data_IF_053613189459
#
_entry.id   IF_053613189459
#
_cell.length_a   1.000
_cell.length_b   1.000
_cell.length_c   1.000
_cell.angle_alpha   90.00
_cell.angle_beta   90.00
_cell.angle_gamma   90.00
#
_symmetry.space_group_name_H-M   'P 1'
#
loop_
_entity.id
_entity.type
_entity.pdbx_description
1 polymer ?
#
# COMPACT_ATOMS: atom_id res chain seq x y z
N UNK A 1 4.40 -7.85 -8.32
CA UNK A 1 3.78 -6.69 -7.43
C UNK A 1 4.70 -5.81 -8.15
N UNK A 2 4.06 -4.54 -7.86
CA UNK A 2 4.21 -2.76 -8.19
C UNK A 2 3.87 -2.23 -6.97
N UNK A 3 5.23 -1.62 -6.57
CA UNK A 3 5.03 -0.12 -5.72
C UNK A 3 4.42 1.51 -6.59
N UNK A 4 3.50 1.21 -6.57
CA UNK A 4 2.66 2.27 -7.39
C UNK A 4 2.50 3.79 -6.80
N UNK A 5 2.10 5.16 -7.78
CA UNK A 5 1.45 6.14 -6.68
C UNK A 5 0.34 6.45 -7.38
N UNK A 6 -0.81 6.48 -7.03
CA UNK A 6 -2.47 6.59 -7.03
C UNK A 6 -2.20 5.61 -7.96
N UNK A 7 -2.21 4.46 -8.46
CA UNK A 7 -2.67 3.66 -9.00
C UNK A 7 -1.64 3.86 -10.63
N UNK A 8 -1.25 4.79 -10.87
CA UNK A 8 -0.77 4.71 -12.17
C UNK A 8 0.55 4.31 -12.57
N UNK A 9 0.20 2.85 -13.45
CA UNK A 9 1.11 2.34 -13.70
C UNK A 9 2.45 2.90 -14.01
N UNK A 10 2.17 4.34 -14.80
CA UNK A 10 3.50 4.76 -15.16
C UNK A 10 4.10 5.64 -13.89
N UNK A 11 3.79 5.30 -13.09
CA UNK A 11 4.73 6.18 -11.75
C UNK A 11 5.18 4.88 -10.74
N UNK A 12 5.97 4.31 -11.10
CA UNK A 12 6.58 3.16 -10.02
C UNK A 12 7.88 3.83 -9.46
N UNK A 13 7.27 3.97 -8.08
CA UNK A 13 7.99 4.87 -6.84
C UNK A 13 9.08 4.18 -6.02
N UNK A 14 9.05 2.65 -6.22
CA UNK A 14 10.03 1.95 -5.48
C UNK A 14 9.38 0.29 -5.40
N UNK A 15 10.04 -0.60 -4.54
CA UNK A 15 10.07 -1.77 -4.74
C UNK A 15 9.63 -2.44 -3.45
N UNK A 16 8.92 -3.46 -3.40
CA UNK A 16 8.40 -4.26 -2.15
C UNK A 16 9.31 -5.21 -1.95
N UNK A 17 9.68 -5.58 -0.49
CA UNK A 17 11.00 -6.45 -0.15
C UNK A 17 10.04 -7.33 0.25
N UNK A 18 9.28 -7.01 1.24
CA UNK A 18 8.48 -8.34 2.10
C UNK A 18 6.54 -8.37 1.83
N UNK A 19 6.27 -9.25 1.50
CA UNK A 19 4.90 -9.73 1.54
C UNK A 19 4.19 -10.52 2.60
N UNK A 20 3.62 -10.39 3.49
CA UNK A 20 3.33 -11.47 4.36
C UNK A 20 1.62 -11.49 4.61
N UNK A 21 0.64 -12.01 4.46
CA UNK A 21 -0.35 -12.35 5.48
C UNK A 21 -0.51 -12.72 6.59
N UNK A 22 -1.27 -12.20 7.70
CA UNK A 22 -1.25 -12.56 9.36
C UNK A 22 -2.50 -12.32 9.56
N UNK A 23 -3.50 -12.65 10.69
CA UNK A 23 -4.83 -12.21 11.05
C UNK A 23 -5.09 -11.30 11.60
N UNK A 24 -4.43 -10.05 11.05
CA UNK A 24 -4.78 -9.07 11.37
C UNK A 24 -5.10 -8.23 9.31
N UNK A 25 -4.13 -8.87 8.70
CA UNK A 25 -4.73 -8.33 7.34
C UNK A 25 -3.39 -8.61 6.56
N UNK A 26 -3.10 -8.11 5.18
CA UNK A 26 -1.74 -8.13 4.50
C UNK A 26 -0.71 -6.97 5.17
N UNK A 27 0.91 -7.77 5.63
CA UNK A 27 1.87 -6.78 5.69
C UNK A 27 2.48 -6.71 4.36
N UNK A 28 3.09 -5.46 4.15
CA UNK A 28 4.10 -4.75 3.20
C UNK A 28 5.38 -4.23 3.76
N UNK A 29 6.32 -4.54 3.57
CA UNK A 29 7.74 -3.51 3.62
C UNK A 29 8.14 -3.43 2.46
N UNK A 30 8.44 -2.01 1.93
CA UNK A 30 8.73 -1.44 0.57
C UNK A 30 9.93 -0.42 1.02
N UNK A 31 10.63 -0.24 -0.33
CA UNK A 31 11.69 0.67 -0.36
C UNK A 31 11.04 1.74 -1.61
N UNK A 32 11.02 3.37 -1.37
CA UNK A 32 10.90 4.18 -2.30
C UNK A 32 12.48 4.12 -3.00
N UNK A 33 12.54 4.57 -4.50
CA UNK A 33 13.81 4.66 -4.95
C UNK A 33 13.70 6.05 -5.14
N UNK A 34 14.86 7.04 -4.50
CA UNK A 34 14.84 8.07 -4.23
C UNK A 34 15.65 8.88 -5.76
N UNK A 35 16.19 7.88 -6.46
CA UNK A 35 16.39 8.28 -7.93
C UNK A 35 15.34 8.80 -8.81
N UNK A 36 13.63 8.18 -8.50
CA UNK A 36 12.99 8.48 -9.55
C UNK A 36 12.45 9.81 -9.02
N UNK A 37 11.66 10.66 -10.06
CA UNK A 37 11.66 11.91 -9.29
C UNK A 37 10.11 11.74 -8.33
N UNK A 38 9.05 11.16 -8.57
CA UNK A 38 8.08 10.94 -8.13
C UNK A 38 8.42 10.10 -6.72
N UNK A 39 9.10 9.33 -6.67
CA UNK A 39 9.57 8.72 -5.39
C UNK A 39 9.99 9.71 -4.28
N UNK A 40 10.87 10.90 -4.24
CA UNK A 40 11.33 11.75 -4.23
C UNK A 40 10.01 12.67 -3.84
N UNK A 41 9.30 12.95 -4.46
CA UNK A 41 8.26 14.04 -3.91
C UNK A 41 6.92 13.23 -2.98
N UNK A 42 6.66 12.40 -3.20
CA UNK A 42 6.16 11.23 -2.19
C UNK A 42 6.58 11.21 -0.92
N UNK A 43 7.93 10.93 -0.74
CA UNK A 43 8.63 11.08 0.71
C UNK A 43 8.59 11.98 1.20
N UNK A 44 9.19 13.08 0.64
CA UNK A 44 8.45 14.70 1.19
C UNK A 44 7.32 14.68 2.03
N UNK A 45 6.41 14.57 0.76
CA UNK A 45 4.87 14.18 1.22
C UNK A 45 4.83 13.44 2.62
N UNK A 46 5.14 12.31 2.36
CA UNK A 46 5.22 11.47 3.52
C UNK A 46 5.76 12.14 4.84
N UNK A 47 7.22 12.58 4.72
CA UNK A 47 7.90 12.96 5.61
C UNK A 47 6.90 14.63 6.27
N UNK A 48 6.20 15.06 5.78
CA UNK A 48 5.52 16.23 6.34
C UNK A 48 4.09 15.43 6.91
N UNK A 49 3.65 14.56 6.80
CA UNK A 49 2.48 13.94 7.10
C UNK A 49 1.35 14.25 6.16
N UNK A 50 1.39 14.66 5.14
CA UNK A 50 0.52 15.13 3.86
C UNK A 50 -0.02 14.37 3.41
N UNK A 51 1.12 12.91 2.86
CA UNK A 51 0.87 11.96 2.73
C UNK A 51 0.91 10.14 3.18
N UNK A 52 -0.21 9.60 3.64
CA UNK A 52 0.36 8.49 4.19
C UNK A 52 -0.60 7.46 3.86
N UNK A 53 -1.67 7.49 3.01
CA UNK A 53 -2.80 6.19 2.39
C UNK A 53 -1.53 5.06 1.42
N UNK A 54 -2.08 3.78 2.14
CA UNK A 54 -2.02 2.51 1.39
C UNK A 54 -3.50 2.19 0.93
N UNK A 55 -3.36 1.68 -0.80
CA UNK A 55 -4.16 1.00 -1.11
C UNK A 55 -3.92 -0.44 -2.23
N UNK A 56 -4.25 -1.25 -2.17
CA UNK A 56 -4.48 -2.14 -3.11
C UNK A 56 -5.49 -2.19 -4.63
N UNK A 57 -4.76 -2.77 -5.70
CA UNK A 57 -4.76 -3.14 -6.77
C UNK A 57 -4.92 -5.11 -7.14
N UNK A 58 -5.92 -5.03 -7.34
CA UNK A 58 -6.14 -7.01 -7.33
C UNK A 58 -7.35 -7.11 -8.63
N UNK A 59 -7.83 -8.22 -8.91
CA UNK A 59 -8.03 -8.92 -9.48
C UNK A 59 -8.93 -10.07 -8.97
N UNK A 60 -10.50 -9.84 -8.90
CA UNK A 60 -10.92 -10.91 -8.10
C UNK A 60 -10.57 -12.56 -8.70
N UNK A 61 -10.42 -13.03 -8.45
CA UNK A 61 -11.22 -14.55 -8.62
C UNK A 61 -12.17 -15.45 -8.39
N UNK A 62 -12.19 -15.16 -7.46
CA UNK A 62 -13.93 -15.81 -6.33
C UNK A 62 -13.99 -14.29 -6.19
N UNK A 63 -15.63 -14.38 -5.31
CA UNK A 63 -16.47 -13.94 -4.97
C UNK A 63 -17.69 -14.27 -5.03
N UNK A 64 -19.00 -13.12 -4.29
CA UNK A 64 -20.00 -13.34 -4.22
C UNK A 64 -20.72 -12.14 -3.34
N UNK A 65 -21.62 -11.74 -4.29
CA UNK A 65 -22.73 -10.75 -3.41
C UNK A 65 -24.01 -11.35 -2.76
N UNK A 66 -23.86 -10.55 -1.78
CA UNK A 66 -25.26 -10.96 -0.93
C UNK A 66 -26.30 -10.35 -1.63
N UNK A 67 -27.62 -10.85 -1.79
CA UNK A 67 -28.47 -10.31 -2.40
C UNK A 67 -29.31 -9.63 -1.64
N UNK A 68 -29.29 -9.71 -0.23
CA UNK A 68 -29.99 -9.08 0.66
C UNK A 68 -29.74 -8.01 1.09
N UNK A 69 -28.49 -7.53 1.38
CA UNK A 69 -27.45 -6.49 1.86
C UNK A 69 -27.04 -5.73 0.32
N UNK A 70 -26.59 -6.67 -0.59
CA UNK A 70 -26.02 -5.96 -1.70
C UNK A 70 -24.29 -5.90 -1.84
N UNK A 71 -23.63 -6.45 0.01
CA UNK A 71 -22.10 -6.56 0.21
C UNK A 71 -21.44 -7.63 -0.77
N UNK A 72 -20.72 -6.97 -1.14
CA UNK A 72 -19.74 -7.99 -2.25
C UNK A 72 -18.49 -8.65 -1.02
N UNK A 73 -18.27 -10.14 -1.06
CA UNK A 73 -17.56 -10.45 -0.29
C UNK A 73 -16.66 -11.17 -1.30
N UNK A 74 -15.20 -10.95 -1.39
CA UNK A 74 -14.14 -10.98 -1.92
C UNK A 74 -13.20 -12.69 -1.59
N UNK A 75 -13.67 -14.03 -1.68
CA UNK A 75 -12.72 -15.01 -1.41
C UNK A 75 -11.44 -15.23 -1.86
N UNK A 76 -11.36 -14.76 -2.98
CA UNK A 76 -9.83 -15.05 -3.87
C UNK A 76 -9.63 -13.95 -4.57
N UNK A 77 -8.71 -13.59 -4.13
CA UNK A 77 -7.93 -12.17 -5.01
C UNK A 77 -6.75 -12.91 -5.62
N UNK A 78 -6.26 -12.21 -7.08
CA UNK A 78 -4.86 -12.00 -7.48
C UNK A 78 -4.68 -10.48 -6.77
N UNK A 79 -3.26 -10.28 -6.07
CA UNK A 79 -2.80 -8.72 -5.93
C UNK A 79 -1.87 -8.72 -7.07
N UNK A 80 -2.15 -7.61 -7.45
CA UNK A 80 -1.32 -6.72 -8.44
C UNK A 80 -0.72 -5.61 -8.32
N UNK A 81 -1.25 -4.88 -7.36
CA UNK A 81 -0.29 -3.69 -7.19
C UNK A 81 -0.39 -3.24 -5.74
N UNK A 82 0.09 -2.33 -5.12
CA UNK A 82 0.39 -1.88 -3.79
C UNK A 82 0.53 -0.37 -3.88
N UNK A 83 -0.32 0.53 -3.79
CA UNK A 83 0.08 2.08 -4.09
C UNK A 83 0.12 2.99 -3.03
N UNK A 84 0.64 3.97 -2.86
CA UNK A 84 0.74 4.64 -2.33
C UNK A 84 0.14 5.96 -2.67
N UNK A 85 -1.27 6.31 -1.94
CA UNK A 85 -2.49 7.23 -1.73
C UNK A 85 -2.41 8.31 -1.00
N UNK A 86 -3.59 9.45 -2.07
CA UNK A 86 -3.96 10.47 -0.71
C UNK A 86 -4.96 10.05 -0.21
N UNK A 87 -6.27 9.40 -0.61
CA UNK A 87 -7.47 8.91 -0.12
C UNK A 87 -7.21 6.96 0.34
N UNK A 88 -7.24 6.44 0.89
CA UNK A 88 -7.16 5.37 1.27
C UNK A 88 -9.10 4.87 1.63
N UNK A 89 -9.11 3.76 0.33
CA UNK A 89 -10.56 2.75 0.71
C UNK A 89 -10.70 2.58 2.24
N UNK A 90 -9.48 1.85 2.52
CA UNK A 90 -9.51 1.58 4.25
C UNK A 90 -8.93 2.86 4.83
N UNK A 91 -9.43 3.23 6.18
CA UNK A 91 -9.06 4.59 6.18
C UNK A 91 -7.53 4.29 7.56
N UNK A 92 -7.67 2.58 7.85
CA UNK A 92 -6.34 2.41 8.78
C UNK A 92 -5.69 1.70 7.84
N UNK A 93 -4.93 1.46 6.23
CA UNK A 93 -4.20 1.23 6.05
C UNK A 93 -3.88 2.67 5.53
N UNK A 94 -2.57 2.38 6.22
CA UNK A 94 -1.66 3.64 6.69
C UNK A 94 -0.09 3.27 6.15
N UNK A 95 0.95 3.88 5.79
CA UNK A 95 2.33 3.78 6.03
C UNK A 95 2.77 3.54 7.66
N UNK A 96 3.10 3.06 7.99
CA UNK A 96 4.23 3.48 9.19
C UNK A 96 5.88 3.48 8.99
N UNK A 97 6.43 4.81 9.72
CA UNK A 97 7.73 4.39 9.22
C UNK A 97 8.80 3.36 10.21
N UNK A 98 9.39 2.73 9.54
CA UNK A 98 10.10 1.83 10.17
C UNK A 98 11.14 2.54 10.63
N UNK A 99 11.47 2.44 12.28
CA UNK A 99 11.86 3.09 12.81
C UNK A 99 13.45 2.30 12.58
N UNK A 100 14.44 2.38 12.58
CA UNK A 100 15.91 2.06 12.82
C UNK A 100 15.77 1.09 13.68
N UNK A 101 15.87 0.03 14.05
CA UNK A 101 16.36 -0.62 14.94
C UNK A 101 17.75 -0.52 15.80
N UNK A 102 18.58 0.61 16.71
CA UNK A 102 19.19 0.99 16.85
C UNK A 102 19.69 2.27 17.08
N UNK A 103 18.89 3.16 17.77
CA UNK A 103 18.53 4.37 18.30
C UNK A 103 17.40 4.28 19.19
N UNK A 104 18.35 3.41 20.12
CA UNK A 104 17.91 4.17 21.78
C UNK A 104 18.58 5.60 22.23
N UNK A 105 17.72 6.37 22.18
CA UNK A 105 18.27 7.35 22.50
C UNK A 105 19.71 7.56 23.76
N UNK A 106 20.76 8.15 23.15
CA UNK A 106 21.22 8.42 24.26
C UNK A 106 21.10 9.70 25.47
#
# INVERSE_FOLDING_TARGET
MKLLFQHDPNEPIGVWLELAEDARGLFAKGRLMPEVTRAREVLSLMRAGALDGLSIGFRTVQGRTDPASGVRRLDKIDLWEISVVTFPMLRRARERRETPSGLAAA
#
